data_IF_693775665148
#
_entry.id   IF_693775665148
#
_cell.length_a   1.000
_cell.length_b   1.000
_cell.length_c   1.000
_cell.angle_alpha   90.00
_cell.angle_beta   90.00
_cell.angle_gamma   90.00
#
_symmetry.space_group_name_H-M   'P 1'
#
loop_
_entity.id
_entity.type
_entity.pdbx_description
1 polymer ?
#
# COMPACT_ATOMS: atom_id res chain seq x y z
N UNK A 1 -5.87 9.42 -6.12
CA UNK A 1 -5.17 8.16 -5.31
C UNK A 1 -5.00 8.52 -4.15
N UNK A 2 -5.67 7.46 -3.11
CA UNK A 2 -4.99 6.97 -1.97
C UNK A 2 -3.51 6.87 -1.56
N UNK A 3 -2.87 6.99 -0.63
CA UNK A 3 -1.37 6.70 -0.34
C UNK A 3 -1.42 5.59 0.91
N UNK A 4 -1.06 4.87 0.46
CA UNK A 4 -0.83 3.71 1.94
C UNK A 4 0.70 3.72 1.86
N UNK A 5 1.13 3.23 3.12
CA UNK A 5 2.16 2.77 3.08
C UNK A 5 2.45 1.39 3.47
N UNK A 6 3.86 1.02 2.64
CA UNK A 6 4.53 -0.19 2.69
C UNK A 6 5.38 -0.49 3.60
N UNK A 7 4.64 -0.94 4.92
CA UNK A 7 6.21 -1.13 6.21
C UNK A 7 5.33 -1.76 7.17
N UNK A 8 5.70 -2.90 8.10
CA UNK A 8 5.38 -2.80 9.24
C UNK A 8 6.19 -2.28 10.48
N UNK A 9 6.98 -1.10 10.03
CA UNK A 9 8.15 -0.52 11.14
C UNK A 9 7.15 0.86 12.02
N UNK A 10 6.75 0.78 13.05
CA UNK A 10 5.64 1.56 13.54
C UNK A 10 6.30 3.10 13.58
N UNK A 11 7.66 3.58 13.42
CA UNK A 11 8.27 4.68 13.48
C UNK A 11 7.66 5.43 12.55
N UNK A 12 8.13 4.20 11.00
CA UNK A 12 7.56 4.87 9.78
C UNK A 12 6.18 5.39 10.04
N UNK A 13 5.56 4.38 10.00
CA UNK A 13 3.76 4.63 10.27
C UNK A 13 3.59 6.03 11.00
N UNK A 14 4.23 6.29 12.12
CA UNK A 14 4.18 7.27 13.24
C UNK A 14 4.43 8.41 12.29
N UNK A 15 5.95 8.56 11.74
CA UNK A 15 6.26 9.54 10.89
C UNK A 15 5.67 10.17 9.80
N UNK A 16 4.93 8.91 8.73
CA UNK A 16 4.03 9.03 7.88
C UNK A 16 2.81 9.97 7.97
N UNK A 17 2.11 9.47 9.43
CA UNK A 17 0.64 9.88 9.89
C UNK A 17 1.14 11.88 10.32
N UNK A 18 2.46 11.78 11.24
CA UNK A 18 2.61 13.17 11.09
C UNK A 18 2.37 14.04 10.03
N UNK A 19 2.71 13.63 8.90
CA UNK A 19 2.98 14.58 7.06
C UNK A 19 1.30 14.47 6.99
N UNK A 20 -0.11 13.52 7.19
CA UNK A 20 -1.08 14.01 7.09
C UNK A 20 -1.33 13.11 5.46
N UNK A 21 -0.61 12.68 4.84
CA UNK A 21 -1.28 11.98 3.62
C UNK A 21 -1.06 10.56 3.83
N UNK A 22 -1.13 10.29 4.85
CA UNK A 22 -1.60 8.16 5.08
C UNK A 22 -3.29 7.89 5.21
N UNK A 23 -3.33 6.99 3.89
CA UNK A 23 -4.87 6.59 4.57
C UNK A 23 -4.79 5.24 4.49
N UNK A 24 -3.55 4.43 4.53
CA UNK A 24 -3.65 3.17 4.90
C UNK A 24 -1.98 2.59 5.06
N UNK A 25 -1.96 1.40 5.52
CA UNK A 25 -0.71 0.34 5.47
C UNK A 25 -1.04 -0.89 4.94
N UNK A 26 0.39 -1.08 3.92
CA UNK A 26 0.18 -2.28 2.99
C UNK A 26 1.27 -2.88 4.26
N UNK A 27 1.03 -4.58 4.65
CA UNK A 27 2.04 -5.39 5.23
C UNK A 27 2.35 -6.97 4.48
N UNK A 28 3.28 -7.41 4.39
CA UNK A 28 3.45 -8.95 4.07
C UNK A 28 4.94 -9.55 5.26
N UNK A 29 4.81 -10.97 4.87
CA UNK A 29 5.55 -11.50 6.13
C UNK A 29 6.91 -11.17 6.71
N UNK A 30 7.42 -10.46 5.25
CA UNK A 30 8.85 -10.28 5.22
C UNK A 30 9.08 -8.81 6.09
N UNK A 31 7.97 -7.82 5.29
CA UNK A 31 8.25 -6.86 6.44
C UNK A 31 7.81 -7.05 8.33
N UNK A 32 6.41 -8.12 8.68
CA UNK A 32 6.69 -8.28 9.80
C UNK A 32 7.83 -8.95 10.60
N UNK A 33 8.49 -10.08 9.67
CA UNK A 33 10.00 -10.45 10.16
C UNK A 33 11.00 -9.54 10.75
N UNK A 34 11.13 -8.43 10.01
CA UNK A 34 12.19 -7.46 10.26
C UNK A 34 11.59 -7.04 11.81
N UNK A 35 10.07 -6.67 12.02
CA UNK A 35 9.88 -5.68 12.88
C UNK A 35 9.84 -6.26 14.06
N UNK A 36 9.45 -8.02 14.39
CA UNK A 36 8.41 -8.92 15.03
C UNK A 36 9.44 -10.00 15.93
N UNK A 37 10.11 -10.04 17.34
CA UNK A 37 10.89 -10.63 17.53
C UNK A 37 10.75 -10.81 19.11
N UNK A 38 10.68 -12.41 19.24
CA UNK A 38 10.68 -13.36 18.32
C UNK A 38 9.65 -13.42 17.80
N UNK A 39 9.20 -14.30 16.71
CA UNK A 39 8.12 -14.29 15.77
C UNK A 39 7.14 -15.34 16.12
N UNK A 40 6.73 -15.07 17.09
CA UNK A 40 5.07 -15.90 17.13
C UNK A 40 3.98 -15.53 16.45
N UNK A 41 2.92 -16.47 16.23
CA UNK A 41 1.69 -15.73 16.25
C UNK A 41 0.81 -14.78 17.13
N UNK A 42 1.03 -14.99 18.66
CA UNK A 42 0.79 -13.75 19.13
C UNK A 42 1.26 -12.44 19.03
N UNK A 43 2.86 -12.74 18.97
CA UNK A 43 3.21 -11.23 18.88
C UNK A 43 3.36 -10.50 17.23
N UNK A 44 2.37 -11.31 16.26
CA UNK A 44 2.46 -11.11 14.91
C UNK A 44 1.18 -10.22 14.96
N UNK A 45 0.06 -11.19 15.94
CA UNK A 45 -1.55 -10.68 16.21
C UNK A 45 -1.47 -9.45 17.03
N UNK A 46 -0.39 -8.88 17.80
CA UNK A 46 -0.48 -7.81 18.56
C UNK A 46 0.22 -7.18 17.62
N UNK A 47 1.56 -7.16 17.01
CA UNK A 47 2.00 -5.94 16.11
C UNK A 47 0.77 -5.46 15.32
N UNK A 48 0.32 -6.19 14.50
CA UNK A 48 -1.39 -5.87 13.42
C UNK A 48 -1.85 -5.01 14.02
N UNK A 49 -2.43 -5.55 15.34
CA UNK A 49 -3.24 -4.74 16.05
C UNK A 49 -2.57 -3.54 16.50
N UNK A 50 -1.16 -3.20 16.87
CA UNK A 50 -1.12 -1.78 17.26
C UNK A 50 -0.80 -0.89 15.75
N UNK A 51 -0.26 -1.59 14.43
CA UNK A 51 -1.16 -0.98 13.51
C UNK A 51 -2.29 -0.49 13.11
N UNK A 52 -3.13 -1.46 13.54
CA UNK A 52 -4.20 -0.89 13.15
C UNK A 52 -5.04 0.21 14.15
N UNK A 53 -4.51 -0.07 15.18
CA UNK A 53 -4.97 1.00 16.45
C UNK A 53 -4.17 2.69 16.17
N UNK A 54 -2.79 2.44 15.16
CA UNK A 54 -2.80 4.07 14.75
C UNK A 54 -3.10 4.00 13.47
N UNK A 55 -4.06 3.68 12.64
CA UNK A 55 -4.04 3.97 11.63
C UNK A 55 -5.22 4.16 11.51
N UNK A 56 -6.19 5.06 10.68
CA UNK A 56 -7.52 5.55 10.61
C UNK A 56 -7.89 4.71 9.06
N UNK A 57 -6.89 4.18 8.76
CA UNK A 57 -7.91 3.42 7.35
C UNK A 57 -7.20 1.60 7.19
N UNK A 58 -7.45 0.88 6.00
CA UNK A 58 -7.42 -0.09 5.56
C UNK A 58 -6.13 -0.86 6.34
N UNK A 59 -5.91 -1.47 6.38
CA UNK A 59 -4.20 -2.56 7.10
C UNK A 59 -4.14 -3.83 6.66
N UNK A 60 -3.84 -3.85 5.63
CA UNK A 60 -3.45 -5.19 4.61
C UNK A 60 -2.48 -5.76 5.48
N UNK A 61 -3.12 -7.09 5.84
CA UNK A 61 -2.20 -8.55 6.95
C UNK A 61 -2.32 -9.76 5.21
N UNK A 62 -1.61 -9.78 5.47
CA UNK A 62 -1.12 -11.37 4.15
C UNK A 62 -1.45 -12.52 5.57
N UNK A 63 -2.22 -13.22 4.67
CA UNK A 63 -2.22 -15.10 5.16
C UNK A 63 -0.78 -15.99 4.64
N UNK A 64 0.17 -16.79 5.46
CA UNK A 64 1.24 -17.44 5.72
C UNK A 64 0.89 -19.18 4.85
N UNK A 65 -0.10 -19.16 4.96
CA UNK A 65 -0.65 -20.68 3.92
C UNK A 65 -0.90 -20.58 2.58
N UNK A 66 -0.67 -21.71 2.22
CA UNK A 66 -1.03 -21.70 0.50
C UNK A 66 -2.33 -22.81 0.21
N UNK A 67 -3.25 -23.43 1.27
CA UNK A 67 -4.36 -24.16 0.43
C UNK A 67 -5.55 -23.44 1.01
N UNK A 68 -6.51 -23.22 -0.03
CA UNK A 68 -7.77 -22.49 0.22
C UNK A 68 -8.01 -22.34 1.97
N UNK A 69 -8.63 -23.66 2.32
CA UNK A 69 -8.51 -24.00 3.64
C UNK A 69 -8.12 -23.73 4.46
N UNK A 70 -6.94 -23.50 4.27
CA UNK A 70 -6.13 -23.10 5.11
C UNK A 70 -6.11 -21.85 5.35
N UNK A 71 -5.98 -21.20 4.35
CA UNK A 71 -6.09 -19.27 4.00
C UNK A 71 -7.59 -18.88 4.37
N UNK A 72 -8.62 -19.89 4.67
CA UNK A 72 -9.59 -18.93 4.70
C UNK A 72 -9.81 -18.96 6.46
N UNK A 73 -9.37 -20.37 7.02
CA UNK A 73 -9.09 -20.04 8.76
C UNK A 73 -8.39 -18.65 9.27
N UNK A 74 -6.85 -19.07 8.65
CA UNK A 74 -5.75 -17.93 8.89
C UNK A 74 -6.93 -16.60 8.49
N UNK A 75 -7.10 -16.05 7.13
CA UNK A 75 -8.08 -14.67 7.41
C UNK A 75 -9.07 -14.69 7.98
N UNK A 76 -10.02 -15.36 8.66
CA UNK A 76 -10.78 -15.17 9.33
C UNK A 76 -10.54 -14.83 10.81
N UNK A 77 -9.00 -15.81 11.37
CA UNK A 77 -8.87 -15.35 12.48
C UNK A 77 -7.93 -13.94 12.39
N UNK A 78 -7.33 -13.45 10.80
CA UNK A 78 -6.55 -12.27 10.55
C UNK A 78 -7.98 -11.11 11.22
N UNK A 79 -8.85 -11.47 10.39
CA UNK A 79 -10.20 -10.08 10.48
C UNK A 79 -10.35 -9.96 11.97
N UNK A 80 -10.72 -10.70 12.72
CA UNK A 80 -11.23 -11.13 14.19
C UNK A 80 -10.32 -10.01 14.84
N UNK A 81 -8.94 -9.58 14.49
CA UNK A 81 -7.98 -8.89 14.92
C UNK A 81 -8.50 -6.78 14.81
N UNK A 82 -8.97 -6.35 14.21
CA UNK A 82 -9.66 -5.21 14.10
C UNK A 82 -10.10 -5.03 12.57
N UNK A 83 -11.40 -4.10 13.15
CA UNK A 83 -12.44 -3.87 11.47
C UNK A 83 -11.56 -3.51 10.89
N UNK A 84 -10.14 -2.84 11.16
CA UNK A 84 -9.35 -2.43 9.67
C UNK A 84 -8.68 -3.30 9.08
N UNK A 85 -8.59 -4.82 9.60
CA UNK A 85 -7.47 -5.36 8.68
C UNK A 85 -8.13 -5.64 7.64
N UNK A 86 -7.67 -6.04 6.25
CA UNK A 86 -7.97 -6.42 5.24
C UNK A 86 -7.07 -7.31 4.79
N UNK A 87 -7.62 -8.85 4.41
CA UNK A 87 -7.28 -10.43 4.59
C UNK A 87 -6.46 -10.33 2.92
N UNK A 88 -4.92 -10.22 3.08
CA UNK A 88 -4.09 -10.22 2.15
C UNK A 88 -3.80 -11.67 1.49
N UNK A 89 -3.99 -12.08 -0.02
CA UNK A 89 -4.18 -13.87 -0.37
C UNK A 89 -3.49 -13.03 -1.78
N UNK A 90 -2.53 -14.83 -1.65
CA UNK A 90 -1.54 -14.65 -2.63
C UNK A 90 -2.89 -15.61 -4.16
N UNK A 91 -1.98 -14.55 -5.33
CA UNK A 91 -3.18 -14.46 -6.42
C UNK A 91 -3.34 -15.86 -7.33
N UNK A 92 -3.04 -17.19 -6.06
CA UNK A 92 -3.57 -18.59 -6.51
C UNK A 92 -4.70 -19.28 -6.84
N UNK A 93 -4.83 -20.52 -7.58
CA UNK A 93 -6.22 -20.95 -7.74
C UNK A 93 -6.97 -21.11 -6.87
N UNK A 94 -5.90 -21.70 -5.31
CA UNK A 94 -6.74 -21.86 -3.89
C UNK A 94 -6.48 -20.36 -3.58
N UNK A 95 -5.97 -18.73 -3.70
CA UNK A 95 -5.74 -17.90 -2.92
C UNK A 95 -7.50 -17.35 -3.74
N UNK A 96 -7.61 -17.60 -4.94
CA UNK A 96 -8.79 -17.22 -5.58
C UNK A 96 -10.23 -17.66 -4.62
N UNK A 97 -10.27 -19.32 -4.14
CA UNK A 97 -10.81 -19.76 -3.60
C UNK A 97 -11.46 -18.77 -2.41
N UNK A 98 -9.91 -19.13 -1.64
CA UNK A 98 -10.06 -18.10 -0.17
C UNK A 98 -10.84 -16.73 -0.24
N UNK A 99 -10.37 -15.78 -1.23
CA UNK A 99 -10.98 -14.56 -1.19
C UNK A 99 -12.39 -14.79 -1.78
N UNK A 100 -12.90 -15.66 -2.58
CA UNK A 100 -14.58 -16.08 -2.77
C UNK A 100 -15.04 -16.23 -1.33
N UNK A 101 -14.49 -16.97 -0.55
CA UNK A 101 -14.76 -17.69 0.71
C UNK A 101 -15.20 -16.46 1.86
N UNK A 102 -13.67 -15.61 1.84
CA UNK A 102 -13.61 -14.48 2.79
C UNK A 102 -14.74 -13.55 2.46
N UNK A 103 -15.00 -12.91 0.89
CA UNK A 103 -15.44 -12.19 0.46
C UNK A 103 -17.19 -12.22 0.81
N UNK A 104 -17.49 -13.43 0.32
CA UNK A 104 -18.84 -13.72 0.34
C UNK A 104 -19.47 -14.00 1.94
N UNK A 105 -18.60 -13.94 3.16
CA UNK A 105 -18.56 -13.64 4.79
C UNK A 105 -18.63 -11.93 5.09
N UNK A 106 -18.29 -11.05 4.20
CA UNK A 106 -18.07 -9.79 4.46
C UNK A 106 -17.26 -9.18 4.81
N UNK A 107 -15.45 -10.13 4.89
CA UNK A 107 -14.49 -9.81 4.38
C UNK A 107 -13.65 -9.31 4.11
N UNK A 108 -13.40 -7.97 4.11
CA UNK A 108 -12.21 -7.01 3.16
C UNK A 108 -11.61 -8.65 3.01
N UNK A 109 -11.06 -7.89 1.18
CA UNK A 109 -9.70 -8.98 0.61
C UNK A 109 -8.70 -8.13 -0.12
N UNK A 110 -7.33 -8.04 -0.11
CA UNK A 110 -6.61 -8.19 -1.09
C UNK A 110 -5.47 -9.14 -1.93
N UNK A 111 -6.07 -9.01 -2.95
CA UNK A 111 -5.34 -10.11 -3.90
C UNK A 111 -4.32 -9.11 -4.20
N UNK A 112 -2.53 -10.29 -3.78
CA UNK A 112 -1.55 -9.68 -4.25
C UNK A 112 -0.45 -10.67 -4.92
N UNK A 113 0.43 -10.89 -5.61
CA UNK A 113 1.46 -11.05 -6.15
C UNK A 113 0.32 -11.31 -7.44
N UNK A 114 0.24 -9.96 -8.44
CA UNK A 114 -0.55 -9.86 -9.34
C UNK A 114 0.25 -9.28 -10.35
N UNK A 115 0.79 -9.85 -11.79
CA UNK A 115 1.63 -10.23 -12.93
C UNK A 115 1.02 -9.56 -14.08
N UNK A 116 -0.49 -9.70 -13.99
CA UNK A 116 -1.38 -9.56 -15.43
C UNK A 116 -2.76 -9.22 -15.09
N UNK A 117 -3.02 -8.63 -16.17
CA UNK A 117 -4.86 -7.82 -15.92
C UNK A 117 -5.61 -9.45 -16.06
N UNK A 118 -5.26 -10.79 -16.26
CA UNK A 118 -5.88 -11.41 -16.29
C UNK A 118 -6.19 -12.19 -14.48
N UNK A 119 -5.45 -11.97 -14.05
CA UNK A 119 -4.90 -12.13 -12.04
C UNK A 119 -6.11 -11.47 -12.11
N UNK A 120 -5.33 -9.88 -12.34
CA UNK A 120 -6.74 -9.05 -11.45
C UNK A 120 -8.23 -8.97 -12.10
N UNK A 121 -8.53 -9.39 -12.93
CA UNK A 121 -9.98 -10.06 -13.19
C UNK A 121 -10.54 -11.25 -12.81
N UNK A 122 -9.69 -11.80 -12.30
CA UNK A 122 -10.21 -13.42 -11.65
C UNK A 122 -10.29 -12.68 -9.82
N UNK A 123 -9.60 -12.62 -9.33
CA UNK A 123 -9.41 -11.83 -8.42
C UNK A 123 -10.96 -10.61 -7.65
N UNK A 124 -11.29 -9.78 -8.80
CA UNK A 124 -11.80 -8.78 -9.16
C UNK A 124 -13.29 -9.68 -9.25
N UNK A 125 -13.73 -10.90 -9.52
CA UNK A 125 -15.17 -11.77 -9.76
C UNK A 125 -15.13 -12.80 -8.33
N UNK A 126 -13.84 -12.88 -7.95
CA UNK A 126 -13.85 -13.87 -6.62
C UNK A 126 -14.59 -12.20 -5.61
N UNK A 127 -14.26 -11.00 -5.97
CA UNK A 127 -15.27 -10.53 -4.68
C UNK A 127 -13.61 -10.12 -4.03
N UNK A 128 -12.52 -9.49 -4.61
CA UNK A 128 -11.55 -9.01 -4.08
C UNK A 128 -12.20 -7.44 -3.56
N UNK A 129 -11.82 -6.81 -2.58
CA UNK A 129 -11.63 -5.47 -2.13
C UNK A 129 -10.45 -4.75 -2.69
N UNK A 130 -9.27 -5.33 -2.88
CA UNK A 130 -8.43 -4.47 -3.50
C UNK A 130 -7.39 -5.95 -4.55
N UNK A 131 -7.14 -5.34 -5.47
CA UNK A 131 -5.82 -5.98 -6.00
C UNK A 131 -4.43 -5.33 -6.64
N UNK A 132 -3.61 -6.20 -5.83
CA UNK A 132 -1.71 -5.68 -5.70
C UNK A 132 -1.25 -5.95 -6.63
N UNK A 133 -1.44 -5.31 -8.18
CA UNK A 133 -0.43 -5.51 -9.17
C UNK A 133 1.04 -4.72 -8.82
N UNK A 134 2.16 -5.68 -8.93
CA UNK A 134 3.45 -5.40 -8.77
C UNK A 134 4.40 -4.42 -9.59
N UNK A 135 4.28 -3.42 -9.97
CA UNK A 135 5.24 -2.26 -10.84
C UNK A 135 6.42 -2.90 -10.61
N UNK A 136 6.97 -1.99 -9.64
CA UNK A 136 8.42 -2.40 -9.63
C UNK A 136 9.21 -3.81 -9.79
N UNK A 137 8.56 -4.58 -9.44
CA UNK A 137 8.95 -6.20 -9.31
C UNK A 137 8.78 -6.61 -11.11
N UNK A 138 8.41 -6.07 -11.95
CA UNK A 138 8.20 -6.17 -13.14
C UNK A 138 9.01 -5.31 -13.68
N UNK A 139 9.62 -4.48 -13.61
CA UNK A 139 10.69 -3.75 -13.41
C UNK A 139 12.29 -4.43 -13.72
N UNK A 140 11.81 -5.10 -12.90
CA UNK A 140 13.45 -5.72 -11.80
C UNK A 140 13.10 -7.16 -13.07
N UNK A 141 12.61 -7.10 -13.93
CA UNK A 141 12.76 -8.30 -15.15
C UNK A 141 12.35 -7.45 -16.27
N UNK A 142 12.57 -6.22 -16.77
CA UNK A 142 12.58 -5.42 -17.73
C UNK A 142 11.45 -5.53 -18.31
N UNK A 143 10.21 -5.40 -17.78
CA UNK A 143 9.02 -5.90 -18.30
C UNK A 143 8.32 -3.76 -17.47
N UNK A 144 7.77 -3.11 -18.49
CA UNK A 144 7.24 -2.21 -18.12
C UNK A 144 5.84 -2.48 -17.22
N UNK A 145 6.17 -2.31 -15.94
CA UNK A 145 5.09 -2.35 -14.87
C UNK A 145 3.63 -1.41 -14.97
N UNK A 146 4.24 0.12 -15.32
CA UNK A 146 3.18 1.07 -15.69
C UNK A 146 1.85 0.35 -16.62
N UNK A 147 2.57 -0.54 -17.80
CA UNK A 147 1.69 -0.72 -18.68
C UNK A 147 0.15 -1.73 -17.80
N UNK A 148 0.97 -2.48 -16.95
CA UNK A 148 -0.15 -3.08 -16.01
C UNK A 148 -1.06 -2.58 -15.73
N UNK A 149 -0.61 -1.58 -15.13
CA UNK A 149 -1.29 -0.67 -13.86
C UNK A 149 -3.04 0.07 -15.12
N UNK A 150 -2.19 0.52 -16.20
CA UNK A 150 -3.01 0.91 -17.40
C UNK A 150 -4.07 -0.28 -18.07
N UNK A 151 -4.23 -1.23 -18.00
CA UNK A 151 -4.70 -2.07 -18.55
C UNK A 151 -5.82 -2.73 -17.47
N UNK A 152 -4.89 -3.06 -16.44
CA UNK A 152 -6.46 -3.00 -14.96
C UNK A 152 -7.16 -1.86 -14.99
N UNK A 153 -6.47 -0.67 -14.66
CA UNK A 153 -7.93 0.58 -14.78
C UNK A 153 -8.76 0.64 -15.90
N UNK A 154 -8.24 0.27 -17.20
CA UNK A 154 -9.03 0.86 -18.66
C UNK A 154 -10.18 -0.44 -18.16
N UNK A 155 -9.51 -1.54 -18.06
CA UNK A 155 -10.27 -3.14 -17.96
C UNK A 155 -11.47 -2.23 -16.69
N UNK A 156 -11.06 -2.02 -15.57
CA UNK A 156 -11.92 -2.07 -14.12
C UNK A 156 -13.06 -0.67 -14.68
N UNK A 157 -12.54 0.02 -15.32
CA UNK A 157 -13.24 1.51 -15.70
C UNK A 157 -14.35 0.72 -16.90
N UNK A 158 -13.77 0.13 -17.83
CA UNK A 158 -14.86 -0.35 -18.48
C UNK A 158 -15.83 -1.21 -18.78
N UNK A 159 -15.89 -1.86 -17.15
CA UNK A 159 -16.79 -2.69 -16.74
C UNK A 159 -17.50 -2.12 -15.72
N UNK A 160 -16.41 -1.12 -15.07
CA UNK A 160 -17.15 -0.77 -13.60
C UNK A 160 -17.06 -1.27 -12.68
N UNK A 161 -16.12 -2.34 -12.57
CA UNK A 161 -15.74 -3.07 -11.66
C UNK A 161 -15.46 -2.25 -10.34
N UNK A 162 -15.98 -3.19 -9.17
CA UNK A 162 -15.74 -2.05 -8.04
C UNK A 162 -14.25 -2.04 -7.01
N UNK A 163 -13.62 -3.43 -7.21
CA UNK A 163 -12.47 -3.57 -7.04
C UNK A 163 -11.54 -2.70 -7.51
N UNK A 164 -10.45 -2.35 -6.41
CA UNK A 164 -9.91 -0.85 -6.29
C UNK A 164 -8.52 -1.48 -6.68
N UNK A 165 -7.81 -0.28 -7.70
CA UNK A 165 -6.33 -0.59 -8.07
C UNK A 165 -5.92 -0.38 -6.73
N UNK A 166 -4.87 -1.29 -6.14
CA UNK A 166 -3.71 -0.57 -5.42
C UNK A 166 -2.01 -1.09 -6.04
N UNK A 167 -1.73 -0.17 -6.58
CA UNK A 167 -0.52 -0.21 -7.32
C UNK A 167 0.98 -0.49 -5.89
N UNK A 168 1.55 -1.47 -6.08
CA UNK A 168 2.43 -2.51 -4.82
C UNK A 168 3.90 -2.27 -5.66
N UNK A 169 4.88 -2.33 -5.11
CA UNK A 169 6.10 -2.48 -5.51
C UNK A 169 6.31 -1.50 -6.28
N UNK A 170 6.34 -0.55 -5.31
CA UNK A 170 6.84 0.88 -5.32
C UNK A 170 8.23 1.04 -5.72
N UNK A 171 8.98 1.82 -6.21
CA UNK A 171 10.61 2.16 -6.12
C UNK A 171 10.59 3.57 -6.39
N UNK A 172 10.01 4.53 -6.50
CA UNK A 172 10.72 5.72 -6.63
C UNK A 172 9.41 6.70 -7.18
N UNK A 173 9.64 7.64 -7.24
CA UNK A 173 8.46 9.13 -7.09
C UNK A 173 7.80 9.15 -8.43
N UNK A 174 8.51 8.50 -9.78
CA UNK A 174 7.72 8.42 -10.80
C UNK A 174 6.55 7.42 -11.00
N UNK A 175 6.96 6.00 -10.28
CA UNK A 175 6.01 5.68 -10.45
C UNK A 175 4.45 6.28 -9.45
N UNK A 176 4.78 6.81 -8.55
CA UNK A 176 3.61 7.41 -7.74
C UNK A 176 2.75 8.16 -8.95
N UNK A 177 3.62 9.30 -9.27
CA UNK A 177 2.61 10.18 -10.74
C UNK A 177 2.54 9.16 -11.75
N UNK A 178 2.69 8.25 -12.20
CA UNK A 178 2.81 7.29 -13.30
C UNK A 178 1.48 6.96 -12.76
N UNK A 179 1.25 6.32 -11.83
CA UNK A 179 0.23 5.67 -11.05
C UNK A 179 -1.33 6.02 -11.05
N UNK A 180 -0.89 7.37 -10.91
CA UNK A 180 -1.68 8.52 -10.14
C UNK A 180 -2.60 9.27 -11.54
N UNK A 181 -1.75 9.48 -12.76
CA UNK A 181 -1.98 9.74 -13.96
C UNK A 181 -2.73 8.49 -14.69
N UNK A 182 -2.54 7.45 -14.74
CA UNK A 182 -3.23 6.32 -14.76
C UNK A 182 -4.77 6.09 -14.24
N UNK A 183 -4.82 6.41 -13.03
CA UNK A 183 -5.81 6.50 -12.42
C UNK A 183 -5.99 5.08 -11.49
N UNK A 184 -4.96 4.65 -10.96
CA UNK A 184 -4.90 3.85 -9.99
C UNK A 184 -5.68 4.30 -8.59
N UNK A 185 -6.46 3.15 -7.94
CA UNK A 185 -7.31 4.52 -6.91
C UNK A 185 -6.19 4.16 -5.72
N UNK A 186 -5.42 3.58 -4.97
CA UNK A 186 -4.11 3.28 -4.33
C UNK A 186 -2.87 2.81 -4.89
N UNK A 187 -1.64 3.79 -4.45
CA UNK A 187 -0.41 3.52 -4.44
C UNK A 187 0.15 3.13 -2.97
N UNK A 188 0.63 1.45 -2.64
CA UNK A 188 1.41 1.92 -1.43
C UNK A 188 2.80 1.54 -1.90
N UNK A 189 3.22 2.54 -0.97
CA UNK A 189 4.55 3.51 -0.91
C UNK A 189 5.68 2.66 0.40
N UNK A 190 6.85 2.35 -0.15
CA UNK A 190 8.13 2.40 0.77
C UNK A 190 7.77 4.27 1.49
N UNK A 191 8.43 3.88 3.09
CA UNK A 191 8.74 5.53 3.89
C UNK A 191 9.59 6.11 2.78
N UNK A 192 10.47 5.93 2.42
CA UNK A 192 11.70 6.15 1.67
C UNK A 192 11.32 6.79 0.49
N UNK A 193 10.35 6.49 0.20
CA UNK A 193 9.65 6.82 -1.49
C UNK A 193 8.79 8.21 -1.55
N UNK A 194 7.97 8.37 -0.10
CA UNK A 194 7.24 8.86 0.38
C UNK A 194 8.07 10.18 0.71
N UNK A 195 9.50 10.12 1.55
CA UNK A 195 10.00 11.18 1.99
C UNK A 195 10.34 11.97 0.60
N UNK A 196 10.81 10.93 -0.71
CA UNK A 196 11.61 11.37 -1.49
C UNK A 196 10.78 12.52 -2.58
N UNK A 197 8.94 12.16 -2.31
CA UNK A 197 7.91 13.06 -3.09
C UNK A 197 8.25 14.30 -2.57
N UNK A 198 8.38 15.06 -1.38
CA UNK A 198 8.68 16.34 -0.88
C UNK A 198 9.79 16.97 -1.29
N UNK A 199 11.15 15.79 -1.99
CA UNK A 199 12.16 16.51 -2.41
C UNK A 199 12.51 17.11 -3.62
N UNK A 200 13.02 18.52 -3.87
CA UNK A 200 13.09 19.04 -5.16
C UNK A 200 14.03 20.01 -5.24
N UNK A 201 15.10 19.81 -5.66
CA UNK A 201 16.28 20.74 -5.74
C UNK A 201 15.91 22.74 -6.05
N UNK A 202 14.79 22.84 -6.94
CA UNK A 202 14.18 23.66 -7.14
C UNK A 202 13.38 24.55 -5.59
N UNK A 203 12.81 23.74 -4.73
CA UNK A 203 12.30 24.07 -3.50
C UNK A 203 13.58 24.58 -2.92
N UNK A 204 14.54 23.90 -2.48
CA UNK A 204 15.84 24.05 -1.85
C UNK A 204 16.23 25.53 -2.16
N UNK A 205 16.53 25.42 -3.30
CA UNK A 205 17.07 27.16 -3.98
C UNK A 205 16.43 28.11 -3.72
N UNK A 206 14.99 27.86 -3.66
CA UNK A 206 14.11 28.82 -3.34
C UNK A 206 14.14 29.12 -2.00
N UNK A 207 14.28 28.23 -1.00
CA UNK A 207 13.62 28.08 0.12
C UNK A 207 15.20 28.98 0.68
N UNK A 208 16.13 28.55 0.27
CA UNK A 208 17.22 29.58 0.59
C UNK A 208 17.77 31.11 0.36
N UNK A 209 16.71 31.37 -1.23
CA UNK A 209 16.51 32.69 -1.42
C UNK A 209 15.70 33.17 -0.48
N UNK A 210 14.33 33.00 0.15
CA UNK A 210 13.55 33.31 0.82
C UNK A 210 14.03 33.57 2.24
N UNK A 211 15.24 32.61 2.59
CA UNK A 211 15.88 32.54 3.76
C UNK A 211 16.64 34.18 3.85
N UNK A 212 17.33 34.61 2.62
CA UNK A 212 18.22 35.47 2.59
C UNK A 212 17.59 36.87 2.32
N UNK A 213 16.18 36.90 1.85
CA UNK A 213 15.90 37.74 1.67
C UNK A 213 14.69 38.37 2.96
N UNK A 214 14.31 37.24 3.64
CA UNK A 214 13.96 37.26 5.17
C UNK A 214 14.80 38.11 5.91
N UNK A 215 16.24 37.82 6.09
CA UNK A 215 16.96 38.29 6.93
C UNK A 215 17.39 40.01 6.71
N UNK A 216 17.47 40.19 5.44
CA UNK A 216 17.85 41.64 5.29
C UNK A 216 16.31 42.41 5.42
N UNK A 217 15.57 41.94 5.43
CA UNK A 217 13.97 42.77 5.64
C UNK A 217 14.52 42.99 6.85
N UNK A 218 14.45 41.53 7.62
CA UNK A 218 14.76 41.54 9.51
C UNK A 218 15.95 43.01 9.81
N UNK A 219 16.87 42.83 8.85
CA UNK A 219 18.23 43.73 9.80
C UNK A 219 17.61 44.83 9.14
N UNK A 220 16.76 45.28 8.03
CA UNK A 220 15.97 47.08 7.68
C UNK A 220 15.44 47.14 8.84
N UNK A 221 14.15 46.39 9.13
CA UNK A 221 13.63 46.80 10.40
C UNK A 221 14.13 46.78 11.66
N UNK A 222 15.02 46.43 12.14
CA UNK A 222 15.91 46.40 13.52
C UNK A 222 16.26 47.39 13.27
N UNK A 223 16.98 48.39 12.31
CA UNK A 223 17.67 50.03 12.06
C UNK A 223 16.81 50.95 11.55
N UNK A 224 15.43 50.53 12.17
CA UNK A 224 14.17 51.71 12.10
C UNK A 224 13.69 51.91 13.93
#
# INVERSE_FOLDING_TARGET
MQFFIDTANLDEIREAQSLGVLDGVTTNPSLIAKEVKPLTYEAFRDHIKKICEMVHGPVSAEVTTLKASEMIVEGEALAEIHENVVVKCPLTVDGIKAIKALSSKGIRTNATLIFSPNQALLAAKAGATYVSPFVGRLDDVSTDGMLLIEQIVTIFRNFEIPTQVLAASIRHPVHVVECSLLGADVATIPFKVIEQLAKHPLTDIGLQKFMDDAKALREKVANV
#
